data_IF_502193282406
#
_entry.id   IF_502193282406
#
_cell.length_a   1.000
_cell.length_b   1.000
_cell.length_c   1.000
_cell.angle_alpha   90.00
_cell.angle_beta   90.00
_cell.angle_gamma   90.00
#
_symmetry.space_group_name_H-M   'P 1'
#
loop_
_entity.id
_entity.type
_entity.pdbx_description
1 polymer ?
#
# COMPACT_ATOMS: atom_id res chain seq x y z
N UNK A 1 8.80 4.72 0.39
CA UNK A 1 7.78 5.06 -0.36
C UNK A 1 6.29 5.65 0.62
N UNK A 2 6.52 4.67 1.49
CA UNK A 2 5.30 4.99 2.62
C UNK A 2 5.34 6.64 2.86
N UNK A 3 6.66 7.01 3.29
CA UNK A 3 6.70 8.46 3.66
C UNK A 3 6.23 9.28 2.59
N UNK A 4 6.35 9.16 1.22
CA UNK A 4 5.44 10.05 0.03
C UNK A 4 4.26 9.90 0.48
N UNK A 5 3.74 8.59 -0.14
CA UNK A 5 2.24 8.89 0.71
C UNK A 5 1.68 9.66 1.60
N UNK A 6 2.10 9.24 2.93
CA UNK A 6 1.58 9.69 4.24
C UNK A 6 2.34 11.10 4.64
N UNK A 7 2.92 11.63 3.68
CA UNK A 7 3.00 13.43 3.73
C UNK A 7 2.16 13.76 2.54
N UNK A 8 1.29 13.13 1.80
CA UNK A 8 0.60 13.54 0.13
C UNK A 8 1.71 14.30 -0.55
N UNK A 9 3.04 13.70 -0.47
CA UNK A 9 4.29 14.48 -1.32
C UNK A 9 3.31 13.80 -2.91
N UNK A 10 3.66 14.80 -3.79
CA UNK A 10 2.95 14.08 -4.88
C UNK A 10 4.79 14.01 -5.85
N UNK A 11 5.02 12.67 -5.70
CA UNK A 11 6.34 12.34 -6.20
C UNK A 11 5.86 12.47 -8.20
N UNK A 12 7.06 13.36 -8.37
CA UNK A 12 7.33 13.69 -9.76
C UNK A 12 8.38 13.06 -10.46
N UNK A 13 8.19 12.39 -11.62
CA UNK A 13 9.60 11.72 -12.43
C UNK A 13 11.23 12.05 -11.29
N UNK A 14 11.45 13.71 -11.91
CA UNK A 14 13.00 13.76 -10.84
C UNK A 14 12.92 13.74 -9.36
N UNK A 15 11.98 13.08 -8.43
CA UNK A 15 12.26 12.88 -7.58
C UNK A 15 12.74 11.11 -7.17
N UNK A 16 11.95 10.84 -8.47
CA UNK A 16 12.06 9.04 -8.20
C UNK A 16 13.84 9.31 -8.54
N UNK A 17 13.98 9.82 -9.98
CA UNK A 17 15.36 9.72 -10.47
C UNK A 17 16.15 9.84 -9.34
N UNK A 18 15.88 11.05 -8.51
CA UNK A 18 16.68 11.57 -7.05
C UNK A 18 17.08 10.82 -5.79
N UNK A 19 15.75 9.75 -5.79
CA UNK A 19 15.99 9.06 -4.59
C UNK A 19 16.73 7.76 -5.06
N UNK A 20 16.52 7.63 -6.14
CA UNK A 20 17.47 5.80 -7.55
C UNK A 20 18.64 6.39 -7.01
N UNK A 21 19.45 7.75 -7.48
CA UNK A 21 20.60 8.26 -7.24
C UNK A 21 21.04 7.71 -6.08
N UNK A 22 20.07 7.99 -4.85
CA UNK A 22 20.91 8.03 -3.40
C UNK A 22 20.75 6.92 -3.18
N UNK A 23 19.73 6.07 -3.36
CA UNK A 23 19.82 4.70 -2.99
C UNK A 23 21.42 4.31 -3.43
N UNK A 24 21.80 4.23 -5.17
CA UNK A 24 23.15 3.44 -5.32
C UNK A 24 24.23 3.95 -4.55
N UNK A 25 24.16 5.33 -4.51
CA UNK A 25 24.93 5.97 -3.92
C UNK A 25 25.41 5.44 -2.11
N UNK A 26 24.43 5.23 -1.64
CA UNK A 26 24.24 3.86 -0.42
C UNK A 26 24.75 2.80 -0.47
N UNK A 27 24.15 2.12 -1.53
CA UNK A 27 24.23 0.57 -1.76
C UNK A 27 25.61 0.40 -2.84
N UNK A 28 26.37 0.16 -2.96
CA UNK A 28 27.12 0.13 -4.85
C UNK A 28 27.02 -0.89 -5.47
N UNK A 29 26.10 -1.81 -5.00
CA UNK A 29 25.85 -3.04 -5.55
C UNK A 29 24.40 -3.13 -6.65
N UNK A 30 23.72 -1.91 -5.95
CA UNK A 30 22.35 -1.82 -6.47
C UNK A 30 22.45 -0.89 -7.81
N UNK A 31 21.55 -1.09 -8.97
CA UNK A 31 21.13 -0.66 -10.02
C UNK A 31 20.29 0.63 -10.26
N UNK A 32 20.62 1.49 -10.67
CA UNK A 32 19.82 2.96 -10.56
C UNK A 32 18.67 2.46 -10.96
N UNK A 33 18.57 1.63 -12.66
CA UNK A 33 17.21 1.24 -13.35
C UNK A 33 16.53 0.36 -12.73
N UNK A 34 16.70 -0.45 -12.21
CA UNK A 34 16.04 -1.76 -10.98
C UNK A 34 14.67 -0.57 -10.16
N UNK A 35 15.40 1.08 -9.31
CA UNK A 35 14.33 1.49 -9.03
C UNK A 35 13.87 2.43 -9.66
N UNK A 36 14.34 3.01 -10.74
CA UNK A 36 13.93 4.08 -11.56
C UNK A 36 14.12 4.07 -12.65
N UNK A 37 13.53 4.19 -14.34
CA UNK A 37 14.10 3.66 -15.51
C UNK A 37 13.14 4.78 -16.39
N UNK A 38 13.19 5.90 -16.89
CA UNK A 38 12.63 6.91 -17.83
C UNK A 38 13.55 6.73 -19.13
N UNK A 39 12.45 5.87 -20.05
CA UNK A 39 13.00 5.96 -21.42
C UNK A 39 12.29 7.29 -22.05
N UNK A 40 12.61 7.79 -23.19
CA UNK A 40 11.65 8.80 -23.72
C UNK A 40 10.50 7.92 -24.51
N UNK A 41 9.58 8.35 -24.57
CA UNK A 41 8.66 8.28 -25.46
C UNK A 41 8.12 6.44 -24.67
N UNK A 42 8.39 6.49 -24.31
CA UNK A 42 8.03 5.47 -23.12
C UNK A 42 7.14 6.03 -21.53
N UNK A 43 6.37 4.56 -20.49
CA UNK A 43 5.70 4.90 -19.40
C UNK A 43 7.17 4.62 -18.82
N UNK A 44 7.44 5.39 -17.68
CA UNK A 44 8.53 5.04 -16.70
C UNK A 44 8.56 3.81 -15.91
N UNK A 45 9.41 3.26 -16.03
CA UNK A 45 9.60 1.44 -15.15
C UNK A 45 10.06 1.81 -13.75
N UNK A 46 10.31 1.16 -12.81
CA UNK A 46 10.78 0.53 -11.81
C UNK A 46 10.13 0.59 -10.38
N UNK A 47 10.93 -0.18 -9.25
CA UNK A 47 10.41 -0.61 -8.32
C UNK A 47 9.60 1.06 -7.45
N UNK A 48 10.07 1.72 -7.40
CA UNK A 48 9.69 2.78 -6.63
C UNK A 48 8.29 3.59 -7.66
N UNK A 49 8.71 3.21 -8.68
CA UNK A 49 7.14 4.21 -9.31
C UNK A 49 6.42 3.31 -9.45
N UNK A 50 6.38 1.76 -9.81
CA UNK A 50 5.49 0.81 -9.73
C UNK A 50 4.68 0.58 -7.89
N UNK A 51 5.32 1.19 -7.07
CA UNK A 51 4.86 0.67 -5.93
C UNK A 51 4.25 1.95 -5.58
N UNK A 52 4.69 2.85 -6.07
CA UNK A 52 4.09 4.52 -6.00
C UNK A 52 2.65 4.18 -6.34
N UNK A 53 3.06 4.00 -7.80
CA UNK A 53 1.28 4.44 -8.68
C UNK A 53 0.64 3.44 -8.09
N UNK A 54 0.83 2.17 -7.99
CA UNK A 54 0.14 1.22 -7.53
C UNK A 54 -0.57 1.39 -6.09
N UNK A 55 0.04 1.41 -5.36
CA UNK A 55 -0.51 2.10 -3.95
C UNK A 55 -1.64 3.40 -4.28
N UNK A 56 -0.97 4.26 -4.46
CA UNK A 56 -1.97 5.32 -4.59
C UNK A 56 -3.48 4.55 -5.57
N UNK A 57 -3.23 3.71 -6.70
CA UNK A 57 -4.29 3.00 -7.24
C UNK A 57 -5.22 2.37 -6.20
N UNK A 58 -4.86 1.85 -5.28
CA UNK A 58 -5.15 1.09 -4.65
C UNK A 58 -6.11 1.94 -3.43
N UNK A 59 -5.35 3.09 -2.96
CA UNK A 59 -5.85 3.79 -2.09
C UNK A 59 -7.68 4.55 -2.71
N UNK A 60 -6.85 5.05 -3.75
CA UNK A 60 -7.94 5.64 -5.06
C UNK A 60 -9.69 4.91 -4.31
N UNK A 61 -9.21 3.64 -5.24
CA UNK A 61 -10.24 2.52 -5.11
C UNK A 61 -11.12 2.07 -3.81
N UNK A 62 -10.44 2.53 -2.55
CA UNK A 62 -10.79 1.73 -1.21
C UNK A 62 -11.25 3.30 -0.24
N UNK A 63 -11.38 4.75 -1.03
CA UNK A 63 -11.73 6.26 -1.12
C UNK A 63 -10.43 6.67 0.39
N UNK A 64 -9.57 5.86 0.63
CA UNK A 64 -8.58 6.10 1.64
C UNK A 64 -7.74 7.57 0.98
N UNK A 65 -7.43 7.99 -0.13
CA UNK A 65 -6.64 8.56 -0.73
C UNK A 65 -7.45 9.87 -1.82
N UNK A 66 -7.49 10.99 -0.70
CA UNK A 66 -7.66 12.50 -1.28
C UNK A 66 -6.09 13.45 -1.44
N UNK A 67 -6.08 13.02 -3.17
CA UNK A 67 -4.95 13.31 -3.71
C UNK A 67 -4.44 14.65 -3.03
N UNK A 68 -3.06 15.13 -3.58
CA UNK A 68 -2.70 16.44 -2.99
C UNK A 68 -3.74 17.83 -3.04
N UNK A 69 -3.93 18.18 -2.42
CA UNK A 69 -5.28 19.53 -2.60
C UNK A 69 -5.03 20.09 -3.97
N UNK A 70 -4.95 19.71 -5.23
CA UNK A 70 -4.68 20.95 -6.20
C UNK A 70 -6.60 21.32 -6.19
N UNK A 71 -6.47 23.04 -5.99
CA UNK A 71 -7.59 23.80 -5.97
C UNK A 71 -8.04 23.86 -7.34
N UNK A 72 -8.92 23.03 -7.67
CA UNK A 72 -9.79 23.29 -8.86
C UNK A 72 -10.82 22.68 -9.08
N UNK A 73 -12.07 24.23 -9.01
CA UNK A 73 -13.05 24.25 -9.10
C UNK A 73 -13.62 23.33 -10.22
N UNK A 74 -14.63 22.49 -9.62
CA UNK A 74 -16.03 21.54 -10.42
C UNK A 74 -14.90 20.63 -11.62
N UNK A 75 -15.88 19.75 -12.01
CA UNK A 75 -17.23 19.49 -11.86
C UNK A 75 -17.68 17.75 -12.54
N UNK A 76 -18.47 17.57 -11.34
CA UNK A 76 -19.77 16.21 -11.99
C UNK A 76 -18.82 15.25 -12.81
N UNK A 77 -18.97 13.53 -12.89
CA UNK A 77 -20.28 12.51 -12.90
C UNK A 77 -19.84 11.52 -12.04
N UNK A 78 -21.01 11.22 -11.68
CA UNK A 78 -21.78 10.14 -11.05
C UNK A 78 -20.56 8.56 -11.62
N UNK A 79 -20.15 7.51 -11.33
CA UNK A 79 -21.25 5.62 -11.07
C UNK A 79 -21.31 4.93 -10.36
N UNK A 80 -22.14 4.51 -9.94
CA UNK A 80 -22.58 3.38 -9.11
C UNK A 80 -21.17 1.98 -8.77
N UNK A 81 -21.11 2.07 -7.59
CA UNK A 81 -20.98 0.12 -7.07
C UNK A 81 -21.45 -0.15 -5.99
N UNK A 82 -22.86 -0.30 -6.16
CA UNK A 82 -23.79 -0.72 -4.99
C UNK A 82 -22.72 -2.43 -4.47
N UNK A 83 -22.33 -2.40 -3.10
CA UNK A 83 -21.95 -3.31 -2.38
C UNK A 83 -22.61 -3.19 -1.19
N UNK A 84 -23.50 -4.55 -0.95
CA UNK A 84 -23.93 -4.81 0.12
C UNK A 84 -23.55 -4.66 1.53
N UNK A 85 -23.87 -3.84 2.21
CA UNK A 85 -23.60 -3.64 3.78
C UNK A 85 -24.02 -4.95 4.87
N UNK A 86 -23.83 -6.01 4.74
CA UNK A 86 -23.98 -7.06 5.60
C UNK A 86 -23.44 -6.33 7.11
N UNK A 87 -24.27 -6.44 8.46
CA UNK A 87 -24.05 -5.72 9.74
C UNK A 87 -22.92 -6.47 10.27
N UNK A 88 -21.67 -5.59 10.40
CA UNK A 88 -20.40 -5.76 11.44
C UNK A 88 -20.08 -5.33 12.99
N UNK A 89 -19.75 -5.58 13.45
CA UNK A 89 -20.01 -5.10 14.83
C UNK A 89 -18.68 -4.01 14.68
N UNK A 90 -18.83 -2.58 15.07
CA UNK A 90 -17.88 -1.63 14.41
C UNK A 90 -16.80 -0.84 15.59
N UNK A 91 -17.13 -1.91 16.41
CA UNK A 91 -15.73 -1.37 17.66
C UNK A 91 -14.27 -1.87 17.59
N UNK A 92 -13.90 -3.06 17.26
CA UNK A 92 -12.69 -4.44 17.27
C UNK A 92 -12.13 -4.08 15.89
N UNK A 93 -13.10 -4.32 14.66
CA UNK A 93 -12.86 -4.09 13.80
C UNK A 93 -11.52 -2.99 13.14
N UNK A 94 -11.76 -2.08 13.63
CA UNK A 94 -10.76 -0.63 13.16
C UNK A 94 -9.75 -0.89 13.57
N UNK A 95 -9.45 -1.25 14.85
CA UNK A 95 -8.23 -1.38 15.05
C UNK A 95 -7.23 -2.77 14.46
N UNK A 96 -7.89 -3.99 14.72
CA UNK A 96 -7.20 -4.84 13.59
C UNK A 96 -7.15 -4.63 11.92
N UNK A 97 -7.73 -3.56 11.26
CA UNK A 97 -7.75 -3.01 10.20
C UNK A 97 -6.52 -2.17 9.91
N UNK A 98 -6.57 -1.94 10.98
CA UNK A 98 -5.30 -0.62 11.23
C UNK A 98 -3.89 -1.48 11.09
N UNK A 99 -4.17 -2.06 12.00
CA UNK A 99 -2.61 -3.30 12.37
C UNK A 99 -2.26 -4.41 11.01
N UNK A 100 -3.47 -4.23 10.55
CA UNK A 100 -3.20 -5.31 8.79
C UNK A 100 -3.06 -4.86 7.61
N UNK A 101 -3.49 -3.35 7.84
CA UNK A 101 -3.03 -2.44 6.66
C UNK A 101 -1.39 -1.97 7.48
N UNK A 102 -1.08 -1.50 8.27
CA UNK A 102 0.30 -1.84 8.40
C UNK A 102 1.09 -2.98 8.67
N UNK A 103 1.13 -4.09 8.51
CA UNK A 103 1.36 -5.08 8.26
C UNK A 103 1.69 -5.27 6.69
N UNK A 104 0.93 -4.49 6.05
CA UNK A 104 0.86 -5.19 4.78
C UNK A 104 1.92 -4.03 4.18
N UNK A 105 2.63 -3.10 4.67
CA UNK A 105 3.51 -2.02 4.25
C UNK A 105 4.83 -2.08 4.88
N UNK A 106 4.87 -2.32 6.34
CA UNK A 106 5.83 -2.69 7.08
C UNK A 106 6.62 -3.90 6.69
N UNK A 107 7.65 -4.07 7.13
CA UNK A 107 8.81 -5.12 7.43
C UNK A 107 10.16 -5.13 8.25
N UNK A 108 10.19 -4.01 8.31
CA UNK A 108 10.84 -2.93 9.36
C UNK A 108 10.17 -1.83 10.08
N UNK A 109 10.84 -2.07 11.59
CA UNK A 109 11.51 -2.91 12.22
C UNK A 109 10.94 -3.66 12.53
N UNK A 110 11.82 -5.02 13.03
CA UNK A 110 11.58 -6.52 13.02
C UNK A 110 10.42 -6.62 14.28
N UNK A 111 10.87 -6.12 15.10
CA UNK A 111 10.41 -5.82 16.68
C UNK A 111 9.19 -5.75 16.50
N UNK A 112 8.66 -4.39 15.73
CA UNK A 112 7.41 -3.66 15.38
C UNK A 112 6.57 -4.88 14.94
N UNK A 113 7.16 -5.54 13.69
CA UNK A 113 5.96 -6.65 13.09
C UNK A 113 6.04 -7.48 13.74
N UNK A 114 6.72 -8.62 14.73
CA UNK A 114 6.33 -9.12 15.80
C UNK A 114 5.54 -9.29 16.51
N UNK A 115 5.57 -7.99 16.83
CA UNK A 115 4.60 -7.80 18.17
C UNK A 115 3.36 -7.97 17.42
N UNK A 116 3.24 -6.81 16.10
CA UNK A 116 1.47 -6.65 15.22
C UNK A 116 1.22 -7.67 14.97
N UNK A 117 2.35 -9.29 14.36
CA UNK A 117 2.24 -10.57 13.87
C UNK A 117 1.47 -11.39 15.09
N UNK A 118 2.06 -10.91 16.31
CA UNK A 118 1.55 -11.84 17.64
C UNK A 118 0.05 -11.00 17.79
N UNK A 119 -0.44 -9.58 17.94
CA UNK A 119 -1.44 -9.40 17.97
C UNK A 119 -2.87 -10.35 16.87
N UNK A 120 -2.25 -10.59 15.51
CA UNK A 120 -3.31 -10.97 14.75
C UNK A 120 -3.10 -12.37 14.53
N UNK A 121 -2.32 -13.18 15.56
CA UNK A 121 -1.80 -14.39 15.12
C UNK A 121 -3.26 -15.27 15.40
N UNK A 122 -4.08 -14.63 16.76
CA UNK A 122 -5.57 -15.22 16.98
C UNK A 122 -6.57 -14.96 16.27
N UNK A 123 -6.63 -13.98 15.76
CA UNK A 123 -7.62 -13.38 14.25
C UNK A 123 -7.38 -14.81 13.12
N UNK A 124 -6.24 -14.40 12.86
CA UNK A 124 -5.88 -15.47 11.68
C UNK A 124 -6.00 -16.73 11.68
N UNK A 125 -6.00 -17.30 13.06
CA UNK A 125 -6.16 -18.83 13.41
C UNK A 125 -7.63 -18.85 13.29
N UNK A 126 -8.22 -17.65 14.01
CA UNK A 126 -9.92 -17.97 13.69
C UNK A 126 -10.28 -18.20 12.48
N UNK A 127 -10.00 -17.32 11.52
CA UNK A 127 -10.41 -16.69 10.08
C UNK A 127 -10.16 -18.62 8.98
N UNK A 128 -9.07 -19.42 9.36
CA UNK A 128 -8.57 -20.13 9.25
C UNK A 128 -9.70 -21.71 9.33
N UNK A 129 -10.26 -21.16 11.11
CA UNK A 129 -11.42 -22.36 11.40
C UNK A 129 -12.51 -21.61 10.83
N UNK A 130 -13.08 -20.88 10.11
CA UNK A 130 -14.58 -20.80 9.52
C UNK A 130 -14.29 -22.22 8.46
N UNK A 131 -15.45 -22.37 8.19
CA UNK A 131 -16.09 -23.25 6.96
C UNK A 131 -15.96 -22.68 6.01
N UNK A 132 -14.87 -23.42 4.75
CA UNK A 132 -14.75 -22.54 3.37
C UNK A 132 -14.11 -21.87 3.25
N UNK A 133 -13.10 -21.60 3.87
CA UNK A 133 -11.94 -20.85 3.87
C UNK A 133 -10.54 -21.75 3.22
N UNK A 134 -10.16 -21.53 2.32
CA UNK A 134 -9.11 -22.04 2.03
C UNK A 134 -7.90 -21.49 2.46
N UNK A 135 -6.64 -21.98 2.36
CA UNK A 135 -5.15 -21.32 2.27
C UNK A 135 -5.15 -19.77 1.20
N UNK A 136 -5.64 -20.23 0.05
CA UNK A 136 -5.32 -19.03 -0.42
C UNK A 136 -6.27 -17.47 -0.40
N UNK A 137 -7.39 -17.88 0.31
CA UNK A 137 -7.62 -16.54 0.67
C UNK A 137 -7.09 -15.64 1.69
N UNK A 138 -6.36 -16.65 2.78
CA UNK A 138 -5.84 -15.83 3.14
C UNK A 138 -4.33 -15.32 2.79
N UNK A 139 -3.40 -16.02 2.08
CA UNK A 139 -2.54 -15.44 1.20
C UNK A 139 -2.79 -14.45 0.51
N UNK A 140 -3.73 -13.90 0.23
CA UNK A 140 -4.70 -12.82 -0.64
C UNK A 140 -5.00 -11.70 0.45
N UNK A 141 -5.41 -12.12 1.46
CA UNK A 141 -5.76 -11.03 2.59
C UNK A 141 -4.49 -10.88 3.80
N UNK A 142 -3.33 -11.52 3.84
CA UNK A 142 -2.32 -11.59 4.73
C UNK A 142 -1.32 -11.24 4.08
N UNK A 143 -0.06 -10.73 4.66
CA UNK A 143 0.90 -10.50 3.84
C UNK A 143 2.22 -11.78 4.59
N UNK A 144 2.80 -12.29 3.60
CA UNK A 144 3.52 -14.00 3.54
C UNK A 144 4.90 -13.37 3.90
N UNK A 145 5.75 -12.52 4.14
CA UNK A 145 6.90 -12.21 3.95
C UNK A 145 6.79 -12.74 5.18
#
# INVERSE_FOLDING_TARGET
IEHLIQQKIHASPKLFEQISVGIVEVFKSEIKETFYLCVPKQKPKGLLYQKYHNTISKLRRYNLWSGPKKLKLNENNSDANSFRELPHDESEDAELNSVKQWLQFNIEPVNEVEIKWKQTADIRRRYLSLPNITIHDILDEWPTY
#
